data_IF_171543491199
#
_entry.id   IF_171543491199
#
_cell.length_a   1.000
_cell.length_b   1.000
_cell.length_c   1.000
_cell.angle_alpha   90.00
_cell.angle_beta   90.00
_cell.angle_gamma   90.00
#
_symmetry.space_group_name_H-M   'P 1'
#
loop_
_entity.id
_entity.type
_entity.pdbx_description
1 polymer ?
#
# COMPACT_ATOMS: atom_id res chain seq x y z
N UNK A 1 58.11 0.88 18.02
CA UNK A 1 56.97 1.45 19.33
C UNK A 1 57.48 2.62 18.74
N UNK A 2 56.89 3.64 18.57
CA UNK A 2 55.08 3.52 18.73
C UNK A 2 54.75 4.88 17.60
N UNK A 3 53.96 4.47 16.73
CA UNK A 3 53.12 5.56 15.93
C UNK A 3 52.75 6.91 15.95
N UNK A 4 52.89 7.31 14.72
CA UNK A 4 52.58 8.89 14.13
C UNK A 4 51.55 8.79 13.89
N UNK A 5 50.49 9.46 15.00
CA UNK A 5 49.31 10.07 14.45
C UNK A 5 48.67 11.51 13.73
N UNK A 6 48.52 10.92 12.47
CA UNK A 6 48.00 11.55 11.58
C UNK A 6 46.71 12.02 11.54
N UNK A 7 46.09 13.11 12.22
CA UNK A 7 44.64 13.51 11.95
C UNK A 7 44.30 13.52 10.44
N UNK A 8 43.54 12.64 9.78
CA UNK A 8 43.32 12.99 8.61
C UNK A 8 41.74 14.00 8.91
N UNK A 9 41.69 15.08 8.34
CA UNK A 9 40.58 15.90 8.52
C UNK A 9 39.65 15.71 7.18
N UNK A 10 38.95 14.85 7.23
CA UNK A 10 38.17 14.56 6.10
C UNK A 10 36.87 15.51 5.89
N UNK A 11 37.17 16.17 5.01
CA UNK A 11 35.79 17.42 4.46
C UNK A 11 35.16 16.69 3.76
N UNK A 12 33.92 16.74 4.21
CA UNK A 12 32.59 16.03 3.38
C UNK A 12 31.81 17.83 2.82
N UNK A 13 32.16 17.32 1.52
CA UNK A 13 31.57 18.00 0.57
C UNK A 13 30.60 17.84 -0.06
N UNK A 14 29.17 18.51 1.03
CA UNK A 14 28.03 18.30 0.57
C UNK A 14 27.50 18.82 -0.74
N UNK A 15 27.38 18.04 -2.10
CA UNK A 15 27.06 19.03 -3.17
C UNK A 15 25.58 18.89 -3.26
N UNK A 16 25.05 19.98 -2.90
CA UNK A 16 23.23 19.90 -3.37
C UNK A 16 23.14 19.76 -4.85
N UNK A 17 22.67 18.71 -5.33
CA UNK A 17 22.09 18.34 -6.46
C UNK A 17 20.95 18.74 -6.32
N UNK A 18 20.35 20.00 -7.16
CA UNK A 18 18.81 19.44 -7.03
C UNK A 18 18.34 18.34 -7.17
N UNK A 19 17.95 17.27 -6.64
CA UNK A 19 17.58 16.00 -7.07
C UNK A 19 16.23 16.05 -7.55
N UNK A 20 15.58 15.58 -8.55
CA UNK A 20 14.17 14.77 -8.12
C UNK A 20 14.46 13.54 -7.24
N UNK A 21 13.35 13.89 -6.53
CA UNK A 21 13.36 12.73 -5.42
C UNK A 21 12.58 11.51 -6.54
N UNK A 22 13.46 10.55 -7.17
CA UNK A 22 12.94 9.20 -6.58
C UNK A 22 12.48 8.69 -5.46
N UNK A 23 11.26 8.08 -5.75
CA UNK A 23 10.67 7.45 -4.99
C UNK A 23 11.49 6.10 -4.89
N UNK A 24 12.68 6.15 -3.72
CA UNK A 24 13.30 4.60 -3.12
C UNK A 24 12.41 3.47 -3.39
N UNK A 25 12.84 2.60 -3.24
CA UNK A 25 12.20 1.33 -3.14
C UNK A 25 12.25 1.10 -1.36
N UNK A 26 11.43 1.17 -0.66
CA UNK A 26 11.26 0.88 0.81
C UNK A 26 12.95 -0.17 1.21
N UNK A 27 13.26 0.10 2.50
CA UNK A 27 14.73 -1.48 2.32
C UNK A 27 13.31 -2.21 3.08
N UNK A 28 14.15 -3.67 3.36
CA UNK A 28 13.02 -4.93 3.53
C UNK A 28 12.58 -4.86 5.48
N UNK A 29 11.80 -4.84 5.53
CA UNK A 29 11.22 -5.08 6.98
C UNK A 29 10.71 -6.04 7.62
N UNK A 30 10.20 -6.03 9.09
CA UNK A 30 9.93 -6.98 9.43
C UNK A 30 8.05 -6.88 9.99
N UNK A 31 7.30 -7.85 9.49
CA UNK A 31 5.69 -7.25 9.88
C UNK A 31 5.33 -8.79 10.59
N UNK A 32 5.06 -8.77 11.68
CA UNK A 32 3.82 -9.79 12.00
C UNK A 32 4.98 -11.06 12.69
N UNK A 33 6.05 -11.00 12.60
CA UNK A 33 7.61 -11.94 12.73
C UNK A 33 7.97 -12.29 11.40
N UNK A 34 7.65 -11.92 10.24
CA UNK A 34 7.74 -12.20 8.60
C UNK A 34 8.56 -11.18 7.96
N UNK A 35 9.62 -11.07 7.55
CA UNK A 35 10.32 -10.31 6.44
C UNK A 35 9.68 -10.09 5.21
N UNK A 36 9.55 -9.15 4.85
CA UNK A 36 8.97 -8.70 3.64
C UNK A 36 9.97 -7.88 3.15
N UNK A 37 10.15 -7.98 1.40
CA UNK A 37 10.99 -7.11 0.80
C UNK A 37 10.06 -6.47 -0.36
N UNK A 38 10.17 -5.09 0.00
CA UNK A 38 9.36 -4.13 -1.43
C UNK A 38 10.97 -4.18 -2.88
N UNK A 39 10.01 -4.42 -3.56
CA UNK A 39 10.43 -5.12 -4.92
C UNK A 39 9.41 -3.43 -6.46
N UNK A 40 10.09 -2.97 -7.18
CA UNK A 40 9.37 -2.18 -7.73
C UNK A 40 9.25 -2.88 -9.24
N UNK A 41 7.54 -2.74 -9.49
CA UNK A 41 7.37 -3.34 -10.75
C UNK A 41 6.49 -1.92 -11.87
N UNK A 42 7.43 -1.32 -12.99
CA UNK A 42 6.90 -0.60 -13.72
C UNK A 42 6.67 0.98 -12.26
N UNK A 43 5.91 1.16 -12.46
CA UNK A 43 5.51 2.76 -11.51
C UNK A 43 4.77 2.11 -9.82
N UNK A 44 4.54 1.30 -9.46
CA UNK A 44 4.28 0.50 -8.54
C UNK A 44 5.37 -0.26 -7.58
N UNK A 45 5.38 -0.66 -6.43
CA UNK A 45 5.98 -0.81 -5.56
C UNK A 45 5.02 -2.30 -4.78
N UNK A 46 5.68 -3.47 -4.64
CA UNK A 46 5.13 -4.67 -4.50
C UNK A 46 5.49 -5.16 -3.11
N UNK A 47 5.00 -6.13 -2.26
CA UNK A 47 5.77 -6.97 -1.47
C UNK A 47 6.02 -8.32 -2.73
N UNK A 48 7.41 -8.58 -2.67
CA UNK A 48 7.90 -9.29 -2.76
C UNK A 48 6.98 -10.78 -2.52
N UNK A 49 6.59 -11.02 -1.00
CA UNK A 49 6.10 -12.38 -0.72
C UNK A 49 4.63 -11.87 -0.34
N UNK A 50 3.98 -13.29 -0.08
CA UNK A 50 2.34 -13.19 0.58
C UNK A 50 2.35 -13.12 2.07
N UNK A 51 1.72 -12.04 1.84
CA UNK A 51 0.91 -11.85 3.40
C UNK A 51 1.00 -13.32 4.37
N UNK A 52 1.48 -13.13 5.27
CA UNK A 52 1.40 -14.20 6.48
C UNK A 52 1.31 -14.11 8.03
N UNK A 53 -0.13 -13.16 8.44
CA UNK A 53 -0.53 -12.62 9.62
C UNK A 53 -1.72 -13.03 10.17
N UNK A 54 -1.85 -13.24 11.17
CA UNK A 54 -2.91 -13.90 12.09
C UNK A 54 -2.34 -14.92 12.39
N UNK A 55 -3.62 -15.85 13.06
CA UNK A 55 -3.35 -17.15 14.01
C UNK A 55 -3.95 -18.20 12.96
N UNK A 56 -3.26 -19.89 12.44
CA UNK A 56 -3.85 -20.28 11.54
C UNK A 56 -4.92 -21.00 12.08
N UNK A 57 -6.46 -21.05 11.61
CA UNK A 57 -7.31 -22.07 11.39
C UNK A 57 -7.51 -23.01 10.90
N UNK A 58 -7.91 -23.81 10.98
CA UNK A 58 -8.40 -25.09 9.99
C UNK A 58 -9.31 -24.95 9.16
N UNK A 59 -9.08 -25.53 7.88
CA UNK A 59 -9.63 -25.08 6.73
C UNK A 59 -11.25 -25.54 6.57
N UNK A 60 -11.65 -26.03 7.41
CA UNK A 60 -12.95 -26.72 7.60
C UNK A 60 -14.06 -25.97 8.76
N UNK A 61 -13.39 -24.92 8.92
CA UNK A 61 -13.63 -23.91 9.57
C UNK A 61 -13.94 -22.68 9.14
N UNK A 62 -14.42 -21.96 9.17
CA UNK A 62 -14.77 -20.26 8.31
C UNK A 62 -14.10 -19.82 9.39
N UNK A 63 -13.60 -18.31 8.50
CA UNK A 63 -12.97 -17.07 9.54
C UNK A 63 -14.07 -16.00 9.96
N UNK A 64 -14.16 -15.54 11.87
CA UNK A 64 -15.26 -14.69 12.41
C UNK A 64 -14.50 -13.57 12.07
N UNK A 65 -15.17 -12.73 12.82
CA UNK A 65 -14.58 -11.42 13.08
C UNK A 65 -15.02 -11.33 14.58
N UNK A 66 -13.88 -11.91 15.33
CA UNK A 66 -13.14 -12.40 16.95
C UNK A 66 -12.40 -11.27 16.99
N UNK A 67 -11.88 -10.42 16.82
CA UNK A 67 -10.47 -9.30 16.39
C UNK A 67 -9.34 -9.66 16.54
N UNK A 68 -9.09 -10.96 16.18
CA UNK A 68 -7.85 -12.24 15.88
C UNK A 68 -7.81 -12.20 14.26
N UNK A 69 -7.32 -11.73 13.72
CA UNK A 69 -6.80 -12.14 12.25
C UNK A 69 -6.10 -13.24 12.28
N UNK A 70 -7.15 -14.39 11.39
CA UNK A 70 -7.28 -15.74 11.41
C UNK A 70 -6.50 -16.09 9.55
N UNK A 71 -6.04 -17.24 9.59
CA UNK A 71 -5.60 -17.66 8.16
C UNK A 71 -5.87 -18.54 7.83
N UNK A 72 -5.56 -19.14 7.06
CA UNK A 72 -5.41 -20.83 6.26
C UNK A 72 -4.12 -20.72 6.19
N UNK A 73 -3.48 -22.08 6.13
CA UNK A 73 -2.76 -22.87 5.73
C UNK A 73 -3.02 -23.70 4.60
N UNK A 74 -2.49 -24.13 3.65
CA UNK A 74 -2.89 -24.95 2.69
C UNK A 74 -2.55 -25.89 3.25
N UNK A 75 -3.77 -26.90 2.64
CA UNK A 75 -3.66 -28.35 3.71
C UNK A 75 -3.79 -28.72 4.95
N UNK A 76 -3.86 -27.45 5.57
CA UNK A 76 -3.62 -27.17 7.02
C UNK A 76 -2.52 -27.73 7.60
N UNK A 77 -1.68 -27.29 6.80
CA UNK A 77 -0.08 -27.83 6.61
C UNK A 77 1.02 -26.65 7.43
N UNK A 78 1.35 -26.10 8.66
CA UNK A 78 1.89 -25.14 9.10
C UNK A 78 3.47 -24.86 8.18
N UNK A 79 4.51 -26.04 7.58
CA UNK A 79 5.06 -25.91 6.60
C UNK A 79 4.81 -25.06 5.20
N UNK A 80 3.72 -25.08 4.96
CA UNK A 80 3.10 -24.08 3.50
C UNK A 80 3.37 -22.96 4.27
N UNK A 81 3.82 -22.30 5.64
CA UNK A 81 4.03 -21.20 5.49
C UNK A 81 4.67 -19.96 5.14
N UNK A 82 5.85 -21.02 4.53
CA UNK A 82 7.12 -20.32 4.58
C UNK A 82 6.91 -20.21 2.76
N UNK A 83 6.49 -20.98 1.86
CA UNK A 83 6.19 -21.34 0.63
C UNK A 83 5.06 -21.04 0.23
N UNK A 84 4.18 -20.05 0.60
CA UNK A 84 2.70 -19.80 0.32
C UNK A 84 2.10 -18.85 1.07
N UNK A 85 2.47 -18.61 2.07
CA UNK A 85 1.64 -17.51 3.19
C UNK A 85 0.65 -17.87 3.27
N UNK A 86 -0.33 -17.26 3.89
CA UNK A 86 -1.43 -17.39 4.76
C UNK A 86 -2.76 -17.16 3.40
N UNK A 87 -3.98 -18.28 3.20
CA UNK A 87 -4.89 -17.97 2.72
C UNK A 87 -6.01 -17.30 3.79
N UNK A 88 -6.58 -15.90 3.04
CA UNK A 88 -7.61 -15.05 3.49
C UNK A 88 -9.01 -15.47 3.11
N UNK A 89 -10.14 -15.13 3.14
CA UNK A 89 -11.03 -15.02 3.03
C UNK A 89 -11.12 -13.38 2.93
N UNK A 90 -12.23 -12.91 1.69
CA UNK A 90 -12.06 -11.43 1.39
C UNK A 90 -12.80 -10.45 2.26
N UNK A 91 -13.10 -11.04 3.02
CA UNK A 91 -13.53 -10.13 4.64
C UNK A 91 -12.46 -10.36 5.44
N UNK A 92 -12.12 -11.42 5.64
CA UNK A 92 -11.13 -11.46 6.39
C UNK A 92 -9.71 -10.09 6.03
N UNK A 93 -9.24 -10.51 4.42
CA UNK A 93 -8.48 -9.64 4.22
C UNK A 93 -8.32 -8.30 4.62
N UNK A 94 -9.90 -7.61 4.16
CA UNK A 94 -10.28 -6.21 4.43
C UNK A 94 -10.31 -5.99 5.64
N UNK A 95 -10.27 -7.17 6.92
CA UNK A 95 -10.35 -6.77 8.10
C UNK A 95 -11.98 -6.11 8.77
N UNK A 96 -12.73 -7.13 8.13
CA UNK A 96 -14.39 -6.89 8.12
C UNK A 96 -14.95 -5.52 7.60
N UNK A 97 -14.20 -4.99 6.63
CA UNK A 97 -14.36 -3.23 6.11
C UNK A 97 -15.62 -3.51 5.66
N UNK A 98 -16.89 -2.95 5.36
CA UNK A 98 -18.61 -3.57 5.08
C UNK A 98 -18.59 -2.99 3.49
N UNK A 99 -17.34 -1.51 3.57
CA UNK A 99 -17.69 -0.68 2.48
C UNK A 99 -16.22 -0.88 1.33
N UNK A 100 -15.73 -1.91 1.38
CA UNK A 100 -14.05 -2.28 0.77
C UNK A 100 -13.20 -0.95 0.87
N UNK A 101 -13.45 0.39 1.53
CA UNK A 101 -12.68 1.11 1.62
C UNK A 101 -11.51 1.27 2.34
N UNK A 102 -11.12 0.41 3.16
CA UNK A 102 -10.11 -0.08 4.19
C UNK A 102 -9.62 -0.69 3.80
N UNK A 103 -9.07 -0.51 1.93
CA UNK A 103 -7.85 -1.02 1.30
C UNK A 103 -6.81 -1.15 2.35
N UNK A 104 -6.52 -0.63 3.41
CA UNK A 104 -5.08 -1.24 4.11
C UNK A 104 -5.15 -2.58 4.53
N UNK A 105 -6.32 -2.77 5.27
CA UNK A 105 -7.07 -4.62 5.49
C UNK A 105 -6.16 -4.76 6.42
N UNK A 106 -5.59 -6.19 6.29
CA UNK A 106 -4.66 -6.91 7.06
C UNK A 106 -2.96 -6.36 6.62
N UNK A 107 -2.72 -5.50 5.74
CA UNK A 107 -1.34 -4.75 5.16
C UNK A 107 -0.77 -4.12 6.12
N UNK A 108 0.37 -4.58 6.42
CA UNK A 108 1.47 -3.05 6.91
C UNK A 108 0.88 -2.10 7.01
N UNK A 109 1.14 -1.18 7.77
CA UNK A 109 0.93 0.21 7.16
C UNK A 109 1.66 0.72 6.45
N UNK A 110 1.08 1.63 5.73
CA UNK A 110 1.41 2.50 4.72
C UNK A 110 1.65 1.33 3.47
N UNK A 111 0.50 0.38 3.79
CA UNK A 111 0.68 -0.73 2.13
C UNK A 111 -1.02 -0.80 2.52
N UNK A 112 -1.42 -1.49 1.55
CA UNK A 112 -2.80 -1.80 0.67
C UNK A 112 -3.11 -3.01 0.15
N UNK A 113 -4.17 -3.94 0.09
CA UNK A 113 -4.72 -5.19 -0.43
C UNK A 113 -4.83 -4.13 -2.18
N UNK A 114 -4.33 -4.66 -3.38
CA UNK A 114 -4.32 -4.30 -4.34
C UNK A 114 -5.86 -3.90 -4.83
N UNK A 115 -6.43 -3.04 -5.42
CA UNK A 115 -7.65 -2.75 -6.31
C UNK A 115 -7.01 -3.21 -7.78
N UNK A 116 -8.59 -3.60 -8.05
CA UNK A 116 -8.56 -4.11 -9.82
C UNK A 116 -7.25 -3.16 -10.74
N UNK A 117 -7.72 -1.95 -10.44
CA UNK A 117 -6.96 -1.04 -11.35
C UNK A 117 -5.38 -1.21 -10.71
N UNK A 118 -5.24 -1.57 -9.61
CA UNK A 118 -3.63 -2.03 -9.58
C UNK A 118 -2.81 -3.21 -9.75
N UNK A 119 -3.77 -3.98 -10.30
CA UNK A 119 -3.43 -5.54 -10.95
C UNK A 119 -3.74 -5.08 -12.64
N UNK A 120 -4.38 -4.32 -13.04
CA UNK A 120 -4.45 -3.51 -14.11
C UNK A 120 -2.97 -2.89 -14.99
N UNK A 121 -2.48 -2.00 -14.02
CA UNK A 121 -1.45 -1.37 -13.82
C UNK A 121 -0.02 -2.40 -13.91
N UNK A 122 -0.53 -3.75 -13.33
CA UNK A 122 0.85 -4.45 -12.78
C UNK A 122 1.04 -5.24 -14.13
N UNK A 123 -0.49 -6.05 -14.77
CA UNK A 123 -0.39 -6.43 -16.22
C UNK A 123 0.03 -5.63 -17.44
N UNK A 124 -0.44 -4.67 -17.08
CA UNK A 124 0.29 -3.42 -18.26
C UNK A 124 1.79 -3.19 -18.25
N UNK A 125 2.36 -3.36 -16.82
CA UNK A 125 3.99 -2.62 -16.82
C UNK A 125 4.48 -4.45 -17.12
N UNK A 126 4.28 -5.50 -17.15
CA UNK A 126 4.54 -6.35 -17.46
C UNK A 126 4.45 -6.80 -19.09
N UNK A 127 3.37 -6.52 -19.89
CA UNK A 127 2.95 -6.57 -21.26
C UNK A 127 2.24 -7.81 -21.21
N UNK A 128 1.77 -8.39 -20.50
CA UNK A 128 0.33 -9.64 -19.78
C UNK A 128 1.28 -10.63 -20.04
N UNK A 129 2.72 -10.52 -19.16
CA UNK A 129 3.22 -11.63 -19.24
C UNK A 129 3.53 -12.12 -18.00
N UNK A 130 2.78 -13.18 -17.29
CA UNK A 130 2.06 -13.92 -16.19
C UNK A 130 3.58 -14.82 -16.34
N UNK A 131 4.22 -15.33 -17.29
CA UNK A 131 5.72 -15.81 -16.67
C UNK A 131 6.67 -15.01 -16.07
N UNK A 132 6.37 -13.66 -16.04
CA UNK A 132 7.65 -12.67 -15.61
C UNK A 132 7.33 -12.43 -14.05
N UNK A 133 5.65 -12.88 -13.86
CA UNK A 133 5.21 -12.96 -12.30
C UNK A 133 5.54 -14.01 -11.65
N UNK A 134 5.87 -14.94 -12.17
CA UNK A 134 5.72 -16.70 -11.19
C UNK A 134 7.17 -16.53 -11.46
N UNK A 135 7.30 -17.47 -9.96
CA UNK A 135 8.84 -17.92 -9.47
C UNK A 135 9.22 -18.83 -10.45
N UNK A 136 10.40 -18.65 -10.36
CA UNK A 136 11.27 -19.32 -12.15
C UNK A 136 10.92 -21.10 -11.37
N UNK A 137 10.54 -21.53 -10.48
CA UNK A 137 10.15 -23.25 -10.40
C UNK A 137 8.56 -23.34 -10.70
N UNK A 138 8.13 -22.54 -11.17
CA UNK A 138 6.39 -22.84 -11.08
C UNK A 138 6.20 -22.63 -12.75
N UNK A 139 5.31 -23.48 -13.38
CA UNK A 139 4.78 -23.53 -14.34
C UNK A 139 5.24 -24.55 -15.58
N UNK A 140 4.88 -24.72 -16.67
CA UNK A 140 5.89 -25.67 -17.51
C UNK A 140 6.10 -25.06 -19.01
N UNK A 141 6.86 -25.60 -19.36
CA UNK A 141 7.01 -25.17 -21.23
C UNK A 141 7.51 -23.44 -21.07
N UNK A 142 6.60 -23.30 -22.33
CA UNK A 142 7.02 -21.53 -22.35
C UNK A 142 6.56 -21.16 -21.51
N UNK A 143 5.34 -21.52 -20.24
CA UNK A 143 4.78 -20.67 -19.22
C UNK A 143 4.96 -20.78 -17.81
N UNK A 144 6.73 -21.48 -18.14
CA UNK A 144 8.02 -21.65 -16.47
C UNK A 144 8.03 -19.92 -16.63
N UNK A 145 7.84 -19.66 -15.15
CA UNK A 145 8.55 -18.40 -14.92
C UNK A 145 9.41 -18.03 -15.08
N UNK A 146 9.35 -16.87 -15.34
CA UNK A 146 10.90 -16.22 -15.54
C UNK A 146 11.22 -15.38 -14.31
N UNK A 147 10.46 -15.44 -13.25
CA UNK A 147 10.70 -13.99 -12.66
C UNK A 147 11.36 -12.34 -12.56
N UNK A 148 11.12 -12.11 -14.17
CA UNK A 148 12.01 -11.13 -14.80
C UNK A 148 11.46 -9.55 -13.62
N UNK A 149 10.14 -9.81 -13.36
CA UNK A 149 9.66 -8.80 -12.62
C UNK A 149 10.16 -8.81 -10.86
N UNK A 150 10.44 -9.50 -10.42
CA UNK A 150 10.72 -10.09 -9.43
C UNK A 150 9.70 -10.41 -8.53
N UNK A 151 8.39 -10.56 -8.49
CA UNK A 151 7.26 -10.93 -8.15
C UNK A 151 6.98 -12.17 -7.67
N UNK A 152 8.03 -12.84 -7.78
CA UNK A 152 8.10 -14.68 -7.45
C UNK A 152 7.02 -15.23 -6.89
N UNK A 153 6.25 -15.12 -7.96
CA UNK A 153 4.44 -15.35 -7.06
C UNK A 153 4.65 -17.59 -7.07
N UNK A 154 4.04 -18.03 -6.11
CA UNK A 154 4.36 -19.27 -5.86
C UNK A 154 2.92 -20.06 -6.31
N UNK A 155 2.65 -20.90 -6.95
CA UNK A 155 1.09 -21.36 -7.42
C UNK A 155 0.39 -22.17 -6.12
N UNK A 156 0.27 -21.71 -4.91
CA UNK A 156 -0.27 -21.83 -3.65
C UNK A 156 -1.78 -22.21 -3.46
N UNK A 157 -2.29 -22.64 -4.43
CA UNK A 157 -3.73 -22.87 -4.52
C UNK A 157 -4.58 -22.09 -3.79
N UNK A 158 -5.63 -22.72 -3.64
CA UNK A 158 -6.95 -21.69 -2.42
C UNK A 158 -7.33 -22.40 -1.52
N UNK A 159 -8.31 -22.34 -0.25
CA UNK A 159 -9.58 -22.63 0.10
C UNK A 159 -10.41 -21.76 -0.90
N UNK A 160 -11.53 -23.55 -1.16
CA UNK A 160 -13.08 -22.72 -1.62
C UNK A 160 -13.87 -23.16 -0.62
N UNK A 161 -15.57 -22.90 -0.89
CA UNK A 161 -16.31 -23.52 -0.26
C UNK A 161 -15.91 -24.96 0.61
N UNK A 162 -16.41 -25.67 1.88
CA UNK A 162 -16.41 -26.64 2.65
C UNK A 162 -17.52 -27.52 1.75
N UNK A 163 -16.75 -27.90 1.04
CA UNK A 163 -18.13 -29.33 0.18
C UNK A 163 -17.50 -30.68 1.24
N UNK A 164 -18.89 -31.10 1.48
CA UNK A 164 -19.49 -32.34 2.30
C UNK A 164 -18.60 -33.49 1.55
N UNK A 165 -17.27 -33.94 2.61
CA UNK A 165 -16.61 -35.38 1.89
C UNK A 165 -15.19 -34.53 1.26
N UNK A 166 -15.22 -33.11 0.67
CA UNK A 166 -13.97 -32.62 -0.06
C UNK A 166 -13.06 -32.23 0.46
N UNK A 167 -11.58 -31.59 0.35
CA UNK A 167 -10.54 -31.30 0.82
C UNK A 167 -10.92 -29.47 0.59
N UNK A 168 -10.98 -28.99 1.33
CA UNK A 168 -11.59 -27.36 1.44
C UNK A 168 -10.41 -26.95 0.30
N UNK A 169 -8.89 -27.19 0.13
CA UNK A 169 -8.10 -26.86 -0.24
C UNK A 169 -7.92 -27.57 -2.03
N UNK A 170 -7.25 -26.52 -2.72
CA UNK A 170 -7.91 -26.95 -4.15
C UNK A 170 -6.37 -26.43 -5.22
N UNK A 171 -6.24 -26.75 -5.84
CA UNK A 171 -5.38 -25.41 -7.26
C UNK A 171 -3.89 -25.50 -6.70
N UNK A 172 -3.25 -26.09 -5.76
CA UNK A 172 -1.92 -26.11 -5.36
C UNK A 172 -0.85 -26.70 -6.65
N UNK A 173 0.25 -26.13 -6.75
CA UNK A 173 0.98 -26.33 -8.13
C UNK A 173 0.11 -25.67 -9.34
N UNK A 174 -1.14 -25.65 -9.44
CA UNK A 174 -1.87 -25.04 -10.89
C UNK A 174 -2.03 -23.58 -10.92
N UNK A 175 -2.96 -22.71 -9.30
CA UNK A 175 -2.97 -21.50 -9.50
C UNK A 175 -2.31 -20.74 -8.93
N UNK A 176 -1.91 -19.21 -9.17
CA UNK A 176 -1.00 -18.67 -7.91
C UNK A 176 -2.56 -17.31 -7.89
N UNK A 177 -2.99 -16.97 -6.19
CA UNK A 177 -4.40 -16.72 -6.66
C UNK A 177 -4.15 -15.36 -5.33
N UNK A 178 -4.51 -14.17 -5.98
CA UNK A 178 -4.55 -12.81 -5.01
C UNK A 178 -5.74 -12.52 -5.36
N UNK A 179 -6.71 -11.76 -4.07
CA UNK A 179 -7.24 -11.30 -3.68
C UNK A 179 -7.21 -9.63 -4.34
N UNK A 180 -8.60 -8.97 -4.70
CA UNK A 180 -8.27 -7.45 -4.68
C UNK A 180 -9.36 -7.15 -4.01
N UNK A 181 -9.14 -5.77 -3.40
CA UNK A 181 -10.08 -4.98 -2.35
C UNK A 181 -10.87 -4.49 -2.89
N UNK A 182 -11.06 -4.37 -4.42
CA UNK A 182 -12.08 -3.74 -5.60
C UNK A 182 -13.07 -5.11 -5.48
N UNK A 183 -14.50 -5.05 -4.48
CA UNK A 183 -15.91 -5.20 -5.12
C UNK A 183 -16.18 -5.54 -6.41
N UNK A 184 -16.81 -6.79 -6.39
CA UNK A 184 -17.31 -6.90 -7.56
C UNK A 184 -19.32 -6.16 -7.71
N UNK A 185 -19.56 -6.90 -6.80
CA UNK A 185 -20.95 -7.25 -6.27
C UNK A 185 -20.92 -7.73 -4.82
N UNK A 186 -22.27 -7.77 -4.51
CA UNK A 186 -22.73 -7.84 -2.81
C UNK A 186 -21.60 -9.32 -2.07
N UNK A 187 -21.31 -10.66 -3.08
CA UNK A 187 -21.13 -12.17 -3.11
C UNK A 187 -19.51 -12.12 -3.57
N UNK A 188 -19.61 -11.29 -4.86
CA UNK A 188 -18.20 -11.32 -5.34
C UNK A 188 -16.95 -10.10 -5.10
N UNK A 189 -16.12 -10.36 -5.23
CA UNK A 189 -14.67 -9.67 -5.29
C UNK A 189 -14.09 -9.94 -6.31
N UNK A 190 -13.45 -8.34 -7.31
CA UNK A 190 -12.21 -9.32 -7.88
C UNK A 190 -10.90 -9.60 -7.60
N UNK A 191 -10.59 -11.08 -8.36
CA UNK A 191 -9.17 -11.35 -7.99
C UNK A 191 -8.28 -11.19 -9.48
N UNK A 192 -7.53 -11.89 -9.19
CA UNK A 192 -5.60 -11.67 -9.95
C UNK A 192 -5.68 -13.63 -9.79
N UNK A 193 -5.50 -14.01 -10.96
CA UNK A 193 -4.59 -15.47 -11.29
C UNK A 193 -3.55 -15.92 -12.00
N UNK A 194 -2.69 -16.56 -11.94
CA UNK A 194 -1.62 -17.19 -12.95
C UNK A 194 -1.79 -18.63 -12.89
N UNK A 195 -2.05 -19.37 -14.27
CA UNK A 195 -2.14 -20.69 -14.08
C UNK A 195 -0.77 -21.26 -14.32
N UNK A 196 -0.57 -22.34 -13.74
CA UNK A 196 0.26 -22.88 -14.24
C UNK A 196 1.17 -23.19 -15.66
N UNK A 197 0.06 -23.07 -16.77
CA UNK A 197 0.11 -23.57 -18.50
C UNK A 197 0.06 -22.51 -19.06
N UNK A 198 -0.53 -21.51 -18.54
CA UNK A 198 -0.91 -20.00 -19.55
C UNK A 198 0.08 -18.94 -19.24
N UNK A 199 0.35 -18.14 -20.11
CA UNK A 199 1.27 -16.68 -19.66
C UNK A 199 0.17 -15.71 -19.45
N UNK A 200 -0.80 -15.90 -19.73
CA UNK A 200 -2.23 -14.67 -19.85
C UNK A 200 -2.11 -13.89 -18.24
N UNK A 201 -2.26 -13.14 -17.69
CA UNK A 201 -2.38 -12.83 -16.37
C UNK A 201 -4.41 -12.28 -16.44
N UNK A 202 -4.99 -12.96 -15.50
CA UNK A 202 -6.24 -12.77 -15.75
C UNK A 202 -7.06 -12.53 -14.23
N UNK A 203 -7.90 -11.77 -14.77
CA UNK A 203 -8.32 -10.59 -13.63
C UNK A 203 -9.61 -11.19 -13.63
N UNK A 204 -10.60 -11.19 -12.75
CA UNK A 204 -12.17 -12.20 -12.82
C UNK A 204 -13.23 -11.96 -11.49
N UNK A 205 -13.90 -12.09 -11.49
CA UNK A 205 -14.64 -12.02 -10.23
C UNK A 205 -14.71 -13.61 -9.13
N UNK A 206 -14.97 -13.41 -8.42
CA UNK A 206 -15.09 -14.72 -7.50
C UNK A 206 -15.64 -14.61 -5.78
N UNK A 207 -16.07 -15.72 -5.66
CA UNK A 207 -17.26 -15.41 -4.45
C UNK A 207 -15.87 -15.11 -3.22
N UNK A 208 -16.36 -14.50 -2.11
CA UNK A 208 -16.07 -13.90 -1.18
C UNK A 208 -15.89 -14.93 0.15
N UNK A 209 -16.08 -15.92 -0.04
CA UNK A 209 -15.59 -17.22 0.84
C UNK A 209 -14.87 -17.78 0.64
N UNK A 210 -14.05 -17.97 -1.12
CA UNK A 210 -13.09 -18.39 -1.21
C UNK A 210 -11.82 -17.79 -0.18
N UNK A 211 -10.92 -18.14 0.09
CA UNK A 211 -9.73 -17.79 0.94
C UNK A 211 -8.21 -17.66 -0.03
N UNK A 212 -7.90 -16.46 -0.83
CA UNK A 212 -6.54 -16.52 -1.31
C UNK A 212 -5.73 -15.51 -1.08
N UNK A 213 -4.46 -15.74 -1.36
CA UNK A 213 -3.13 -15.17 -1.09
C UNK A 213 -3.28 -13.94 -0.74
N UNK A 214 -2.93 -12.61 -0.07
CA UNK A 214 -2.99 -11.32 -0.16
C UNK A 214 -1.29 -10.76 -0.49
N UNK A 215 -1.21 -10.17 -1.80
CA UNK A 215 0.20 -9.72 -2.35
C UNK A 215 0.35 -7.88 -2.06
N UNK A 216 0.62 -7.32 -1.16
CA UNK A 216 0.34 -6.24 -0.68
C UNK A 216 1.02 -5.16 -1.53
N UNK A 217 0.35 -4.18 -2.11
CA UNK A 217 1.20 -2.84 -2.69
C UNK A 217 1.19 -1.53 -1.77
N UNK A 218 2.34 -0.80 -2.02
CA UNK A 218 2.64 0.24 -1.55
C UNK A 218 1.57 1.14 -1.71
N UNK A 219 0.59 1.35 -0.69
CA UNK A 219 -0.11 2.61 -0.89
C UNK A 219 0.51 3.96 -1.56
N UNK A 220 0.22 3.98 -2.70
CA UNK A 220 0.96 5.15 -3.65
C UNK A 220 -0.09 6.41 -2.49
N UNK A 221 1.08 7.34 -1.66
CA UNK A 221 0.81 8.36 -1.44
C UNK A 221 0.25 9.41 -2.40
N UNK A 222 -0.85 9.31 -3.02
CA UNK A 222 -0.98 10.60 -3.81
C UNK A 222 -0.66 11.81 -2.78
N UNK A 223 0.34 12.48 -2.48
CA UNK A 223 1.10 12.74 -1.09
C UNK A 223 0.19 13.46 -0.60
N UNK A 224 -0.73 12.51 0.46
CA UNK A 224 -1.96 13.09 1.34
C UNK A 224 -1.40 12.38 2.87
N UNK A 225 -0.33 12.35 3.41
CA UNK A 225 0.49 12.11 4.29
C UNK A 225 1.40 13.19 4.73
N UNK A 226 1.33 13.28 6.11
CA UNK A 226 2.23 14.52 6.20
C UNK A 226 3.86 14.13 6.75
N UNK A 227 4.83 14.24 5.64
CA UNK A 227 6.08 13.46 5.52
C UNK A 227 6.68 14.21 6.76
N UNK A 228 7.26 13.79 7.86
CA UNK A 228 8.27 14.57 8.73
C UNK A 228 9.46 14.66 8.41
N UNK A 229 9.55 16.38 8.17
CA UNK A 229 11.02 16.78 7.32
C UNK A 229 12.18 16.84 8.32
N UNK A 230 12.44 16.03 9.68
CA UNK A 230 13.29 16.72 10.56
C UNK A 230 12.96 16.34 11.92
N UNK A 231 13.90 15.45 12.55
CA UNK A 231 13.74 15.23 14.06
C UNK A 231 13.77 16.37 15.07
N UNK A 232 14.38 17.69 14.36
CA UNK A 232 14.30 18.35 15.38
C UNK A 232 13.21 18.94 15.49
N UNK A 233 12.98 19.37 17.30
CA UNK A 233 11.86 19.85 17.78
C UNK A 233 11.93 21.35 17.57
N UNK A 234 10.48 21.87 16.75
CA UNK A 234 10.58 23.01 16.04
C UNK A 234 10.40 23.98 17.03
N UNK A 235 10.36 25.23 17.21
CA UNK A 235 10.32 26.09 18.42
C UNK A 235 8.77 26.62 18.31
N UNK A 236 8.27 26.62 17.29
CA UNK A 236 6.98 27.28 17.19
C UNK A 236 5.93 26.58 16.28
N UNK A 237 4.50 26.90 16.10
CA UNK A 237 4.07 26.50 15.17
C UNK A 237 3.81 27.18 14.09
N UNK A 238 3.81 26.55 12.67
CA UNK A 238 4.40 27.28 11.28
C UNK A 238 3.14 26.74 10.38
N UNK A 239 2.69 27.45 9.52
CA UNK A 239 1.86 27.23 7.91
C UNK A 239 2.39 27.95 7.35
N UNK A 240 3.24 27.52 5.94
CA UNK A 240 3.76 27.36 4.96
C UNK A 240 2.48 28.73 3.88
N UNK A 241 3.31 29.38 2.85
CA UNK A 241 2.15 29.49 1.68
C UNK A 241 2.38 28.06 0.47
N UNK A 242 1.07 28.13 -0.19
CA UNK A 242 1.45 26.52 -0.62
C UNK A 242 2.45 27.14 -1.92
N UNK A 243 3.08 26.40 -2.02
CA UNK A 243 3.89 26.37 -3.50
C UNK A 243 4.10 25.18 -4.24
N UNK A 244 3.97 24.99 -5.74
CA UNK A 244 3.97 26.44 -6.22
C UNK A 244 2.54 26.98 -6.05
N UNK A 245 2.20 27.96 -6.42
CA UNK A 245 1.09 28.76 -6.17
C UNK A 245 1.46 29.94 -7.39
N UNK A 246 0.21 30.36 -8.10
CA UNK A 246 -0.88 29.51 -9.00
C UNK A 246 -0.37 27.83 -9.32
N UNK A 247 -1.25 27.13 -9.02
CA UNK A 247 -0.90 25.64 -9.13
C UNK A 247 -1.98 24.44 -9.95
N UNK A 248 -1.42 23.86 -10.59
CA UNK A 248 -2.13 22.87 -11.34
C UNK A 248 -1.35 21.14 -11.50
N UNK A 249 -2.29 20.44 -11.39
CA UNK A 249 -2.76 20.08 -10.49
C UNK A 249 -2.59 20.21 -8.90
N UNK A 250 -1.28 20.17 -8.79
CA UNK A 250 -0.72 19.89 -6.90
C UNK A 250 -0.30 20.90 -7.04
N UNK A 251 -0.04 21.46 -5.92
CA UNK A 251 0.97 21.98 -4.49
C UNK A 251 1.06 21.68 -3.86
N UNK A 252 2.30 21.78 -2.50
CA UNK A 252 2.95 21.71 -1.18
C UNK A 252 2.58 22.55 0.00
N UNK A 253 2.11 22.04 0.71
CA UNK A 253 2.19 22.95 1.98
C UNK A 253 2.61 22.24 2.83
N UNK A 254 3.36 23.15 3.47
CA UNK A 254 4.40 23.07 4.72
C UNK A 254 3.66 23.27 6.42
N UNK A 255 3.96 23.00 7.13
CA UNK A 255 3.89 23.10 8.53
C UNK A 255 4.61 22.25 8.89
N UNK A 256 4.89 23.12 10.67
CA UNK A 256 5.09 22.52 11.87
C UNK A 256 4.50 22.55 13.29
N UNK A 257 4.71 21.66 14.17
CA UNK A 257 3.96 21.82 15.27
C UNK A 257 5.05 21.56 16.36
N UNK A 258 4.94 22.06 17.03
CA UNK A 258 6.46 22.07 18.30
C UNK A 258 5.75 21.80 19.71
N UNK A 259 4.58 20.94 19.76
CA UNK A 259 4.32 19.77 20.38
C UNK A 259 2.82 18.92 20.01
N UNK A 260 3.38 17.24 20.51
CA UNK A 260 2.63 16.55 20.00
C UNK A 260 1.29 16.96 20.11
N UNK A 261 0.11 16.23 19.25
CA UNK A 261 -1.53 16.46 19.22
C UNK A 261 -2.11 16.08 18.30
N UNK A 262 -3.25 16.47 18.13
CA UNK A 262 -4.04 16.15 17.43
C UNK A 262 -3.80 17.24 16.24
N UNK A 263 -4.01 17.38 15.28
CA UNK A 263 -3.80 18.24 13.71
C UNK A 263 -5.08 18.06 13.05
N UNK A 264 -5.53 18.96 12.48
CA UNK A 264 -6.56 18.94 11.56
C UNK A 264 -6.01 20.16 10.41
N UNK A 265 -5.75 19.69 8.91
CA UNK A 265 -5.53 20.43 7.92
C UNK A 265 -6.48 20.21 6.75
N UNK A 266 -7.52 21.15 6.44
CA UNK A 266 -8.33 21.19 5.92
C UNK A 266 -8.54 22.44 4.82
N UNK A 267 -8.81 21.90 3.37
CA UNK A 267 -9.15 22.54 2.71
C UNK A 267 -10.50 23.21 2.35
N UNK A 268 -10.62 25.04 2.23
CA UNK A 268 -12.43 24.89 1.67
C UNK A 268 -12.20 25.82 0.59
N UNK A 269 -13.71 26.02 -0.10
CA UNK A 269 -13.72 27.02 -1.32
C UNK A 269 -13.66 28.53 -0.84
N UNK A 270 -14.17 29.39 -1.44
CA UNK A 270 -14.43 30.69 -1.28
C UNK A 270 -15.80 31.12 -0.03
N UNK A 271 -16.84 29.95 -0.43
CA UNK A 271 -17.81 29.82 0.70
C UNK A 271 -17.67 29.48 1.66
N UNK A 272 -16.89 28.83 2.01
CA UNK A 272 -16.39 28.22 3.35
C UNK A 272 -16.83 26.75 3.34
N UNK A 273 -17.07 26.36 2.48
CA UNK A 273 -17.54 24.66 2.34
C UNK A 273 -16.33 24.13 2.71
N UNK A 274 -16.03 23.07 3.18
CA UNK A 274 -15.19 21.69 3.30
C UNK A 274 -14.81 21.39 2.15
N UNK A 275 -13.59 21.22 1.61
CA UNK A 275 -14.14 20.55 -0.18
C UNK A 275 -12.62 19.08 0.14
N UNK A 276 -11.58 19.33 1.28
CA UNK A 276 -10.79 17.99 1.72
C UNK A 276 -10.24 18.20 2.52
N UNK A 277 -10.22 17.01 3.82
CA UNK A 277 -9.67 17.00 4.90
C UNK A 277 -8.33 16.32 4.38
N UNK A 278 -7.20 17.23 4.77
CA UNK A 278 -5.88 16.59 3.97
C UNK A 278 -5.03 16.05 5.31
N UNK A 279 -5.62 16.30 6.43
CA UNK A 279 -4.74 15.71 7.68
C UNK A 279 -6.24 16.00 8.83
N UNK A 280 -5.98 14.49 9.82
CA UNK A 280 -6.84 14.60 10.80
C UNK A 280 -6.76 13.61 12.21
N UNK A 281 -5.32 13.49 12.23
CA UNK A 281 -4.81 12.61 13.04
C UNK A 281 -3.88 13.45 14.22
N UNK A 282 -3.27 12.47 15.18
CA UNK A 282 -2.77 12.74 15.95
C UNK A 282 -0.84 12.70 15.56
N UNK A 283 -0.35 14.02 15.73
CA UNK A 283 1.17 13.75 15.10
C UNK A 283 2.10 14.33 16.13
N UNK A 284 3.15 13.97 16.17
CA UNK A 284 4.49 14.27 16.90
C UNK A 284 4.77 15.44 16.74
N UNK A 285 5.89 16.16 17.57
CA UNK A 285 6.31 17.10 17.34
C UNK A 285 7.05 17.44 16.14
N UNK A 286 7.35 18.41 15.36
CA UNK A 286 8.04 18.40 13.87
C UNK A 286 7.63 19.19 12.86
N UNK A 287 8.19 19.28 11.91
CA UNK A 287 7.44 19.80 10.86
C UNK A 287 7.37 18.60 9.69
N UNK A 288 6.47 19.46 8.52
CA UNK A 288 5.94 18.28 8.00
C UNK A 288 5.06 19.19 6.77
N UNK A 289 5.05 17.79 5.81
CA UNK A 289 5.06 18.66 4.22
C UNK A 289 3.70 17.72 3.78
N UNK A 290 2.88 18.30 2.83
CA UNK A 290 1.15 17.52 2.52
C UNK A 290 1.49 18.55 0.94
N UNK A 291 1.41 17.32 0.43
CA UNK A 291 0.96 17.78 -1.10
C UNK A 291 -0.32 17.61 -1.42
N UNK A 292 -0.99 18.32 -1.74
CA UNK A 292 -2.71 18.82 -2.04
C UNK A 292 -2.93 18.75 -4.05
N UNK A 293 -3.68 17.69 -4.21
CA UNK A 293 -3.74 17.27 -5.39
C UNK A 293 -5.23 17.62 -6.01
N UNK A 294 -5.23 18.67 -6.33
CA UNK A 294 -7.06 18.91 -6.87
C UNK A 294 -7.40 18.27 -7.82
N UNK A 295 -7.45 17.21 -8.59
CA UNK A 295 -7.96 16.38 -9.42
C UNK A 295 -8.44 15.44 -8.68
N UNK A 296 -8.00 15.06 -7.34
CA UNK A 296 -8.22 13.61 -6.79
C UNK A 296 -9.29 14.02 -5.87
N UNK A 297 -9.48 15.44 -5.35
CA UNK A 297 -10.51 16.36 -4.15
C UNK A 297 -11.48 16.29 -4.97
N UNK A 298 -12.66 15.70 -4.51
CA UNK A 298 -13.59 16.24 -4.77
C UNK A 298 -14.53 15.28 -5.97
N UNK A 299 -13.27 14.72 -6.55
CA UNK A 299 -14.27 14.29 -8.27
C UNK A 299 -13.75 15.18 -9.04
N UNK A 300 -12.29 16.18 -8.67
CA UNK A 300 -12.03 17.47 -9.35
C UNK A 300 -12.38 18.42 -9.03
N UNK A 301 -11.45 19.52 -8.14
CA UNK A 301 -11.68 21.00 -8.05
C UNK A 301 -11.80 22.08 -9.70
N UNK A 302 -12.67 22.95 -9.59
CA UNK A 302 -12.48 24.15 -10.60
C UNK A 302 -11.43 25.20 -10.23
N UNK A 303 -10.84 25.61 -11.54
CA UNK A 303 -10.30 26.46 -10.99
C UNK A 303 -10.73 27.78 -10.31
N UNK A 304 -9.90 28.23 -9.47
CA UNK A 304 -10.10 29.38 -8.36
C UNK A 304 -9.62 29.14 -7.14
N UNK A 305 -10.16 30.30 -6.40
CA UNK A 305 -9.55 30.99 -5.16
C UNK A 305 -10.03 29.70 -3.87
N UNK A 306 -9.02 28.43 -3.30
CA UNK A 306 -9.32 27.71 -2.24
C UNK A 306 -8.61 28.52 -0.60
N UNK A 307 -8.88 28.14 0.37
CA UNK A 307 -8.50 28.67 1.97
C UNK A 307 -8.08 27.27 1.93
N UNK A 308 -6.97 27.01 2.81
CA UNK A 308 -6.44 25.91 3.81
C UNK A 308 -6.22 26.59 5.00
N UNK A 309 -6.62 25.83 5.92
CA UNK A 309 -6.50 25.62 8.00
C UNK A 309 -6.12 24.33 8.47
N UNK A 310 -4.64 25.64 9.13
CA UNK A 310 -3.97 24.24 10.12
C UNK A 310 -5.06 24.56 11.24
N UNK A 311 -5.53 23.50 12.08
CA UNK A 311 -5.92 23.53 13.59
C UNK A 311 -5.36 22.34 13.72
N UNK A 312 -4.91 23.05 15.16
CA UNK A 312 -4.60 21.92 16.87
C UNK A 312 -5.29 22.60 17.98
N UNK A 313 -4.98 21.95 18.83
CA UNK A 313 -5.86 21.99 20.29
C UNK A 313 -5.35 24.20 20.42
N UNK A 314 -3.64 24.65 20.21
CA UNK A 314 -3.29 25.34 20.80
C UNK A 314 -3.09 26.38 19.57
N UNK A 315 -3.68 25.88 18.28
CA UNK A 315 -2.79 26.96 17.13
C UNK A 315 -4.36 27.09 16.13
N UNK A 316 -4.37 27.82 15.32
CA UNK A 316 -5.53 27.87 14.43
C UNK A 316 -4.08 28.82 13.33
N UNK A 317 -4.73 28.59 11.80
CA UNK A 317 -3.98 29.51 11.09
C UNK A 317 -4.70 28.91 9.64
N UNK A 318 -4.92 30.18 8.45
CA UNK A 318 -5.47 29.98 7.70
C UNK A 318 -4.95 30.43 6.16
N UNK A 319 -4.43 30.04 5.47
CA UNK A 319 -3.71 30.93 4.22
C UNK A 319 -4.93 30.85 2.80
N UNK A 320 -4.39 31.25 1.60
CA UNK A 320 -4.94 30.40 0.35
C UNK A 320 -4.29 30.28 -0.87
N UNK A 321 -4.37 29.68 -1.25
CA UNK A 321 -4.20 29.05 -2.64
C UNK A 321 -5.19 29.58 -3.84
N UNK A 322 -4.90 29.18 -5.10
CA UNK A 322 -5.01 29.53 -6.75
C UNK A 322 -4.63 28.61 -7.51
N UNK A 323 -5.81 28.07 -7.79
CA UNK A 323 -5.80 26.70 -9.08
C UNK A 323 -6.41 27.15 -10.19
N UNK A 324 -5.03 27.30 -10.94
CA UNK A 324 -5.46 27.70 -12.29
C UNK A 324 -5.18 26.16 -13.68
N UNK A 325 -6.49 25.40 -13.86
CA UNK A 325 -6.34 24.78 -15.01
C UNK A 325 -6.50 25.21 -16.30
#
# INVERSE_FOLDING_TARGET
>A
MTQINKKIKLIIAILFTTGVIYSQIPEPFTYAGKTYHPIKIGTQIWLKENLDVGTMVNGFVDQTNNGIVEKYYYDNDPLNSEKYGGLYTWTEALNYSKDGKNVQGICPSGWSIPTLKDFQILKAAVNDDGSSLKDVTQGVGLSTGTNTSGFSAMLGGSRGNVRENGSPFSHAKVYALFWSSTEYDDNYAYAMDLDYSNNTINLYGNGKAAAFSIRCIKTETSVTDVEKMSDKIPADYFLSKAFPNPFNPSTTIKFSIPKAGNVKLTVYDILGKEVSTLVNNFLNAGEYNFQFNASSANGGLASGIYLYRLETNNFVKTNKMLLMK
#
